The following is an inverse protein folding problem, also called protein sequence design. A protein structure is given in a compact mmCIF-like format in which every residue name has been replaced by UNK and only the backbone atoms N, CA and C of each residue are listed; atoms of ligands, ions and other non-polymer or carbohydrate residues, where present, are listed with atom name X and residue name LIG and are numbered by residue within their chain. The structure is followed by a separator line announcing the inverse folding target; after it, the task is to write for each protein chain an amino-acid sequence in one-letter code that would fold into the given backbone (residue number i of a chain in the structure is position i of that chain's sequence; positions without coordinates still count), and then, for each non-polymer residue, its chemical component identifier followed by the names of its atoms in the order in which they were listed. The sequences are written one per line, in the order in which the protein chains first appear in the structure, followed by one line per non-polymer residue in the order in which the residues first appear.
data_IF_584498222921
#
_entry.id   IF_584498222921
#
_cell.length_a   1.000
_cell.length_b   1.000
_cell.length_c   1.000
_cell.angle_alpha   90.00
_cell.angle_beta   90.00
_cell.angle_gamma   90.00
#
_symmetry.space_group_name_H-M   'P 1'
#
loop_
_entity.id
_entity.type
_entity.pdbx_description
1 polymer ?
#
# COMPACT_ATOMS: atom_id res chain seq x y z
N UNK A 1 -38.78 2.66 -35.02
CA UNK A 1 -38.56 2.62 -34.49
C UNK A 1 -37.33 2.16 -34.19
N UNK A 2 -36.89 2.78 -34.01
CA UNK A 2 -35.90 2.13 -33.27
C UNK A 2 -35.52 2.61 -32.92
N UNK A 3 -35.25 1.43 -31.63
CA UNK A 3 -34.69 1.50 -30.45
C UNK A 3 -33.53 1.40 -30.68
N UNK A 4 -33.45 2.25 -29.88
CA UNK A 4 -32.04 2.22 -30.17
C UNK A 4 -31.89 2.15 -28.51
N UNK A 5 -31.28 1.43 -28.29
CA UNK A 5 -30.67 0.72 -27.39
C UNK A 5 -29.48 1.04 -27.18
N UNK A 6 -29.10 1.39 -26.20
CA UNK A 6 -28.17 2.29 -25.38
C UNK A 6 -28.21 1.45 -24.45
N UNK A 7 -26.85 0.72 -25.09
CA UNK A 7 -26.35 0.00 -24.27
C UNK A 7 -25.70 1.46 -23.09
N UNK A 8 -25.96 1.09 -22.15
CA UNK A 8 -25.40 1.59 -21.27
C UNK A 8 -24.45 1.26 -20.83
N UNK A 9 -23.46 1.17 -21.12
CA UNK A 9 -22.26 0.65 -20.44
C UNK A 9 -21.83 1.33 -19.93
N UNK A 10 -21.93 1.28 -18.63
CA UNK A 10 -21.69 1.97 -17.18
C UNK A 10 -20.12 1.16 -17.16
N UNK A 11 -19.67 2.16 -17.74
CA UNK A 11 -18.32 1.75 -17.06
C UNK A 11 -17.96 1.78 -15.72
N UNK A 12 -18.02 0.45 -15.30
CA UNK A 12 -17.64 0.11 -13.73
C UNK A 12 -15.99 1.25 -13.75
N UNK A 13 -16.38 2.00 -13.09
CA UNK A 13 -15.07 2.84 -12.91
C UNK A 13 -14.93 2.07 -11.48
N UNK A 14 -13.81 0.86 -11.78
CA UNK A 14 -13.05 0.32 -10.91
C UNK A 14 -12.09 1.03 -10.33
N UNK A 15 -12.47 1.64 -9.24
CA UNK A 15 -11.89 2.36 -8.43
C UNK A 15 -11.19 0.95 -7.64
N UNK A 16 -9.75 1.03 -7.87
CA UNK A 16 -8.79 0.15 -7.24
C UNK A 16 -9.38 0.01 -6.02
N UNK A 17 -9.87 -1.18 -4.99
CA UNK A 17 -10.16 -0.93 -3.96
C UNK A 17 -9.31 -0.59 -3.14
N UNK A 18 -9.71 0.35 -1.90
CA UNK A 18 -8.66 0.67 -1.03
C UNK A 18 -8.51 -0.63 -0.30
N UNK A 19 -9.99 -1.24 0.02
CA UNK A 19 -10.10 -2.81 0.51
C UNK A 19 -9.21 -4.15 0.03
N UNK A 20 -8.98 -3.78 -1.38
CA UNK A 20 -8.39 -4.93 -1.74
C UNK A 20 -6.71 -5.28 -1.16
N UNK A 21 -6.35 -4.05 -1.06
CA UNK A 21 -4.85 -3.67 -0.54
C UNK A 21 -4.82 -4.01 0.89
N UNK A 22 -6.08 -3.14 1.74
CA UNK A 22 -5.75 -3.58 3.33
C UNK A 22 -6.07 -4.69 3.80
N UNK A 23 -6.90 -5.83 2.76
CA UNK A 23 -7.28 -7.14 2.88
C UNK A 23 -5.44 -7.61 2.79
N UNK A 24 -4.86 -7.76 1.70
CA UNK A 24 -3.35 -8.30 1.53
C UNK A 24 -2.59 -7.71 2.43
N UNK A 25 -2.39 -6.70 3.09
CA UNK A 25 -1.82 -6.08 3.97
C UNK A 25 -2.16 -7.01 5.25
N UNK A 26 -3.31 -7.16 5.63
CA UNK A 26 -3.94 -7.78 6.53
C UNK A 26 -3.18 -9.22 6.72
N UNK A 27 -3.36 -9.63 5.73
CA UNK A 27 -3.56 -11.35 5.55
C UNK A 27 -1.86 -11.46 5.03
N UNK A 28 -0.74 -10.41 5.12
CA UNK A 28 0.44 -10.04 5.30
C UNK A 28 1.22 -10.34 6.48
N UNK A 29 0.38 -10.02 7.58
CA UNK A 29 0.84 -9.62 8.88
C UNK A 29 0.97 -7.80 9.06
N UNK A 30 0.61 -7.37 8.13
CA UNK A 30 1.23 -5.60 7.85
C UNK A 30 0.75 -4.72 8.82
N UNK A 31 -0.53 -5.00 9.30
CA UNK A 31 -1.24 -4.71 10.72
C UNK A 31 -1.46 -4.81 11.79
N UNK A 32 -0.24 -5.99 12.13
CA UNK A 32 0.05 -6.35 13.35
C UNK A 32 1.13 -4.88 14.02
N UNK A 33 2.16 -4.43 13.08
CA UNK A 33 2.56 -3.38 13.60
C UNK A 33 2.37 -1.94 13.08
N UNK A 34 1.51 -2.29 12.00
CA UNK A 34 0.61 -0.78 10.94
C UNK A 34 -0.16 -0.58 11.13
N UNK A 35 -0.91 0.97 11.13
CA UNK A 35 -2.14 1.14 11.06
C UNK A 35 -2.00 2.31 10.42
N UNK A 36 -3.54 2.74 9.67
CA UNK A 36 -3.44 3.41 8.20
C UNK A 36 -3.56 4.79 8.83
N UNK A 37 -3.72 5.91 10.37
CA UNK A 37 -4.05 6.46 10.28
C UNK A 37 -3.17 6.85 11.71
N UNK A 38 -2.59 5.76 12.50
CA UNK A 38 -1.85 5.94 14.16
C UNK A 38 -0.42 5.19 13.92
N UNK A 39 0.22 5.73 14.61
CA UNK A 39 1.50 4.98 14.88
C UNK A 39 1.17 3.89 16.09
N UNK A 40 1.71 2.47 15.60
CA UNK A 40 1.50 1.77 16.47
C UNK A 40 2.87 1.71 16.75
N UNK A 41 3.50 -0.26 16.84
CA UNK A 41 4.98 -0.41 16.59
C UNK A 41 5.65 0.43 15.42
N UNK A 42 5.00 0.12 14.36
CA UNK A 42 5.78 1.22 13.21
C UNK A 42 5.04 2.57 13.07
N UNK A 43 5.53 3.28 11.63
CA UNK A 43 4.56 4.57 11.51
C UNK A 43 3.63 3.85 10.77
N UNK A 44 2.60 5.20 10.93
CA UNK A 44 1.08 4.92 10.32
C UNK A 44 1.03 5.18 8.69
N UNK A 45 0.81 4.30 8.16
CA UNK A 45 0.62 4.89 6.36
C UNK A 45 0.99 6.23 6.09
N UNK A 46 -0.32 6.52 6.36
CA UNK A 46 -0.32 8.19 5.91
C UNK A 46 1.29 8.95 6.00
N UNK A 47 1.80 8.75 7.70
CA UNK A 47 3.00 8.97 7.72
C UNK A 47 4.01 8.45 6.58
N UNK A 48 4.34 7.63 6.30
CA UNK A 48 5.32 6.68 5.21
C UNK A 48 4.85 7.56 4.19
N UNK A 49 3.34 7.66 3.60
CA UNK A 49 3.61 8.56 2.42
C UNK A 49 3.75 9.96 2.40
N UNK A 50 3.55 10.49 3.56
CA UNK A 50 4.17 11.62 3.62
C UNK A 50 5.16 11.86 3.15
N UNK A 51 6.45 10.76 4.18
CA UNK A 51 7.75 10.96 4.23
C UNK A 51 8.06 10.92 2.79
N UNK A 52 7.79 9.90 1.83
CA UNK A 52 7.62 9.68 0.63
C UNK A 52 7.42 10.33 -0.45
N UNK A 53 7.01 11.16 -0.24
CA UNK A 53 6.09 12.46 -1.36
C UNK A 53 7.00 12.98 -1.95
N UNK A 54 6.81 12.69 -3.67
CA UNK A 54 7.54 13.20 -4.32
C UNK A 54 8.91 12.82 -4.83
N UNK A 55 9.06 11.65 -3.61
CA UNK A 55 10.01 10.85 -4.73
C UNK A 55 9.92 10.01 -5.90
N UNK A 56 10.61 9.92 -6.68
CA UNK A 56 10.26 9.10 -7.99
C UNK A 56 10.44 7.96 -7.70
N UNK A 57 11.16 7.03 -7.32
CA UNK A 57 11.01 6.06 -6.76
C UNK A 57 10.95 5.47 -5.81
N UNK A 58 9.83 5.99 -5.06
CA UNK A 58 9.34 5.42 -3.72
C UNK A 58 8.72 4.23 -3.99
N UNK A 59 7.88 3.85 -4.72
CA UNK A 59 7.38 2.73 -4.92
C UNK A 59 8.64 1.39 -4.88
N UNK A 60 9.69 1.78 -5.35
CA UNK A 60 10.74 0.44 -5.58
C UNK A 60 11.63 0.25 -4.58
N UNK A 61 12.06 1.81 -3.86
CA UNK A 61 12.22 1.91 -2.54
C UNK A 61 11.34 1.29 -1.36
N UNK A 62 10.71 1.42 -0.87
CA UNK A 62 9.10 1.02 0.00
C UNK A 62 9.21 -0.82 -0.31
N UNK A 63 8.99 -0.74 -1.66
CA UNK A 63 9.18 -2.59 -1.64
C UNK A 63 10.33 -3.16 -1.39
N UNK A 64 11.24 -2.73 -1.74
CA UNK A 64 13.00 -3.21 -1.01
C UNK A 64 12.47 -3.45 0.34
N UNK A 65 12.33 -2.63 0.88
CA UNK A 65 12.11 -2.20 2.51
C UNK A 65 11.28 -3.37 2.99
N UNK A 66 10.30 -3.44 2.51
CA UNK A 66 8.85 -4.42 2.70
C UNK A 66 9.26 -5.74 2.60
N UNK A 67 10.63 -6.03 1.77
CA UNK A 67 10.99 -7.35 1.43
C UNK A 67 12.07 -7.62 2.11
N UNK A 68 12.87 -6.67 2.40
CA UNK A 68 14.19 -7.07 2.89
C UNK A 68 14.14 -6.46 4.75
N UNK A 69 13.24 -5.77 5.41
CA UNK A 69 13.19 -5.37 6.32
C UNK A 69 14.53 -4.22 7.00
N UNK A 70 14.15 -3.79 7.58
CA UNK A 70 15.15 -2.71 8.13
C UNK A 70 14.91 -1.73 9.47
N UNK A 71 15.44 -0.96 9.59
CA UNK A 71 15.42 -0.29 11.15
C UNK A 71 16.55 1.71 10.57
N UNK A 72 15.85 2.78 11.13
CA UNK A 72 16.66 3.60 11.24
C UNK A 72 16.05 4.73 10.71
N UNK A 73 15.22 4.36 10.07
CA UNK A 73 14.48 5.73 9.48
C UNK A 73 13.54 6.12 9.86
N UNK A 74 12.68 5.15 10.53
CA UNK A 74 11.80 6.16 11.62
C UNK A 74 11.72 5.52 13.65
N UNK A 75 13.36 5.21 13.27
CA UNK A 75 13.98 4.82 14.84
C UNK A 75 14.76 3.71 14.97
N UNK A 76 14.53 3.42 15.93
CA UNK A 76 15.91 2.31 16.49
C UNK A 76 14.85 0.92 16.17
N UNK A 77 13.98 1.04 16.25
CA UNK A 77 12.57 -0.28 15.96
C UNK A 77 12.85 -1.29 15.06
N UNK A 78 13.37 -2.23 14.15
CA UNK A 78 13.70 -2.76 13.44
C UNK A 78 12.33 -3.25 12.71
N UNK A 79 12.10 -3.36 11.42
CA UNK A 79 11.19 -3.69 10.81
C UNK A 79 11.60 -4.92 10.14
N UNK A 80 10.91 -6.20 10.73
CA UNK A 80 11.56 -7.37 10.36
C UNK A 80 11.22 -7.66 8.76
N UNK A 81 12.05 -8.49 7.91
CA UNK A 81 11.78 -8.48 6.86
C UNK A 81 10.32 -9.60 6.51
N UNK A 82 10.04 -9.41 5.57
CA UNK A 82 8.77 -10.17 4.90
C UNK A 82 8.94 -11.03 3.74
N UNK A 83 9.30 -12.04 3.81
CA UNK A 83 9.71 -13.48 3.42
C UNK A 83 8.36 -13.84 2.29
N UNK A 84 7.32 -13.51 3.45
CA UNK A 84 5.85 -13.98 2.93
C UNK A 84 4.93 -13.21 1.87
N UNK A 85 6.12 -11.98 1.29
CA UNK A 85 5.40 -10.56 0.32
C UNK A 85 6.21 -11.28 -0.66
N UNK A 86 5.93 -11.19 -1.87
CA UNK A 86 6.41 -11.52 -3.09
C UNK A 86 6.51 -10.11 -3.39
N UNK A 87 7.86 -9.85 -4.66
CA UNK A 87 7.89 -8.55 -5.68
C UNK A 87 6.83 -7.82 -6.14
N UNK A 88 5.63 -8.60 -6.31
CA UNK A 88 4.92 -8.05 -7.19
C UNK A 88 3.72 -7.18 -6.06
N UNK A 89 3.47 -8.21 -4.49
CA UNK A 89 2.66 -7.83 -3.79
C UNK A 89 3.78 -6.18 -2.75
N UNK A 90 4.81 -6.88 -2.65
CA UNK A 90 5.44 -5.62 -2.42
C UNK A 90 5.71 -4.24 -3.20
N UNK A 91 5.50 -4.23 -4.03
CA UNK A 91 5.01 -3.13 -5.05
C UNK A 91 3.61 -2.66 -5.27
N UNK A 92 2.68 -3.50 -5.59
CA UNK A 92 1.19 -3.22 -4.87
C UNK A 92 1.13 -2.64 -3.53
N UNK A 93 1.61 -2.78 -2.17
CA UNK A 93 1.14 -2.41 -1.28
C UNK A 93 1.82 -0.93 -1.06
N UNK A 94 2.84 -1.39 -1.19
CA UNK A 94 4.06 0.05 -1.54
C UNK A 94 2.88 1.29 -2.28
N UNK A 95 2.30 1.10 -3.45
CA UNK A 95 1.47 1.92 -4.27
C UNK A 95 0.41 2.43 -3.52
N UNK A 96 -0.11 1.20 -2.86
CA UNK A 96 -1.24 1.64 -2.03
C UNK A 96 -1.12 2.84 -0.50
N UNK A 97 0.26 2.11 0.08
CA UNK A 97 0.44 3.12 0.81
C UNK A 97 0.37 4.68 0.68
N UNK A 98 1.81 4.43 -0.50
CA UNK A 98 2.26 5.86 -0.88
C UNK A 98 1.12 6.63 -1.27
N UNK A 99 -0.38 6.35 -1.74
CA UNK A 99 -1.52 7.07 -2.35
C UNK A 99 -2.45 7.59 -1.00
N UNK A 100 -1.94 6.79 0.45
CA UNK A 100 -2.91 7.37 1.47
C UNK A 100 -2.57 9.12 1.71
N UNK A 101 -3.34 9.59 1.65
CA UNK A 101 -3.71 11.45 1.95
C UNK A 101 -3.75 11.57 3.70
#
# INVERSE_FOLDING_TARGET
MKNVLYALLAAAAVSAPVHAELALATAKNCMACHAVEKKLVGPSYKDVAGKYAGQKDAVDKLAAKLMKGGSGVWGAVPMPANPQVSEAEAKKLSAWILSIK
#
